data_IF_399419964768
#
_entry.id   IF_399419964768
#
_cell.length_a   1.000
_cell.length_b   1.000
_cell.length_c   1.000
_cell.angle_alpha   90.00
_cell.angle_beta   90.00
_cell.angle_gamma   90.00
#
_symmetry.space_group_name_H-M   'P 1'
#
loop_
_entity.id
_entity.type
_entity.pdbx_description
1 polymer ?
#
# COMPACT_ATOMS: atom_id res chain seq x y z
N UNK A 1 -1.59 24.78 16.69
CA UNK A 1 -0.40 24.02 17.04
C UNK A 1 0.04 23.73 17.90
N UNK A 2 1.24 22.66 17.53
CA UNK A 2 1.91 22.55 16.91
C UNK A 2 1.73 21.10 15.74
N UNK A 3 2.70 21.75 14.83
CA UNK A 3 2.80 20.60 13.58
C UNK A 3 4.33 20.02 13.73
N UNK A 4 3.94 18.93 14.39
CA UNK A 4 5.23 18.42 14.68
C UNK A 4 4.79 17.04 14.66
N UNK A 5 4.35 15.59 13.84
CA UNK A 5 4.19 14.21 14.35
C UNK A 5 3.70 13.33 12.99
N UNK A 6 4.36 13.63 11.79
CA UNK A 6 3.59 13.04 10.51
C UNK A 6 4.82 12.73 10.08
N UNK A 7 6.20 13.26 9.80
CA UNK A 7 7.36 12.50 9.49
C UNK A 7 8.08 11.79 10.85
N UNK A 8 8.17 11.97 11.74
CA UNK A 8 8.72 11.01 12.81
C UNK A 8 7.88 9.54 12.50
N UNK A 9 6.78 9.02 12.55
CA UNK A 9 5.34 7.82 12.30
C UNK A 9 5.78 7.36 10.94
N UNK A 10 6.29 8.19 9.96
CA UNK A 10 6.92 7.57 8.81
C UNK A 10 8.24 6.43 8.49
N UNK A 11 9.26 6.53 10.01
CA UNK A 11 10.35 5.82 9.73
C UNK A 11 10.29 5.14 10.60
N UNK A 12 9.06 4.53 11.34
CA UNK A 12 9.38 3.13 12.29
C UNK A 12 7.69 2.17 11.58
N UNK A 13 8.05 0.86 12.48
CA UNK A 13 6.97 0.56 12.24
C UNK A 13 5.91 0.92 12.92
N UNK A 14 4.37 1.52 12.56
CA UNK A 14 3.24 1.85 13.37
C UNK A 14 2.26 0.33 13.35
N UNK A 15 1.91 0.03 14.38
CA UNK A 15 1.66 -1.22 15.13
C UNK A 15 -0.08 -0.91 14.83
N UNK A 16 -0.44 0.60 14.97
CA UNK A 16 -1.83 0.96 15.04
C UNK A 16 -2.02 1.24 13.42
N UNK A 17 -1.65 1.14 12.89
CA UNK A 17 -1.87 1.08 11.08
C UNK A 17 -2.60 0.46 10.70
N UNK A 18 -3.48 0.55 10.00
CA UNK A 18 -4.26 -0.46 9.29
C UNK A 18 -3.13 -1.05 8.21
N UNK A 19 -2.53 -0.80 7.73
CA UNK A 19 -0.86 -1.38 6.89
C UNK A 19 -0.01 -2.79 7.84
N UNK A 20 -0.53 -3.79 7.10
CA UNK A 20 0.55 -4.84 7.84
C UNK A 20 1.75 -4.51 7.99
N UNK A 21 2.05 -5.46 8.84
CA UNK A 21 3.61 -5.44 9.30
C UNK A 21 4.56 -5.41 8.53
N UNK A 22 4.28 -6.86 7.59
CA UNK A 22 5.41 -7.09 6.76
C UNK A 22 5.43 -5.96 5.39
N UNK A 23 4.17 -5.67 5.21
CA UNK A 23 4.40 -4.51 4.58
C UNK A 23 4.91 -2.93 4.35
N UNK A 24 4.81 -3.16 5.49
CA UNK A 24 5.43 -2.24 6.54
C UNK A 24 6.79 -1.84 6.38
N UNK A 25 7.51 -3.34 7.16
CA UNK A 25 8.99 -3.41 6.97
C UNK A 25 9.69 -3.45 5.69
N UNK A 26 9.04 -4.17 4.58
CA UNK A 26 8.95 -4.35 3.36
C UNK A 26 9.29 -2.74 2.56
N UNK A 27 8.07 -1.98 2.70
CA UNK A 27 8.03 -0.31 2.37
C UNK A 27 9.54 0.13 2.91
N UNK A 28 9.82 -0.19 3.96
CA UNK A 28 10.61 0.42 4.79
C UNK A 28 12.53 -0.25 4.27
N UNK A 29 12.43 -1.24 4.11
CA UNK A 29 13.83 -1.61 3.91
C UNK A 29 13.66 -1.77 2.25
N UNK A 30 12.82 -1.40 1.27
CA UNK A 30 12.78 -0.85 -0.38
C UNK A 30 12.89 0.61 -0.41
N UNK A 31 12.72 1.89 0.89
CA UNK A 31 12.94 3.07 0.37
C UNK A 31 14.98 2.84 1.09
N UNK A 32 15.40 2.06 1.75
CA UNK A 32 16.35 2.58 2.65
C UNK A 32 17.40 2.11 1.31
N UNK A 33 17.67 0.65 0.37
CA UNK A 33 17.68 0.08 -0.64
C UNK A 33 17.34 1.50 -1.82
N UNK A 34 16.37 2.03 -2.42
CA UNK A 34 16.09 2.55 -3.01
C UNK A 34 16.93 4.27 -2.97
N UNK A 35 16.76 4.67 -1.50
CA UNK A 35 17.92 6.04 -1.13
C UNK A 35 19.18 5.52 -1.21
N UNK A 36 19.78 4.49 -1.01
CA UNK A 36 21.40 4.41 -1.02
C UNK A 36 21.84 3.90 0.23
N UNK A 37 20.60 4.17 1.17
CA UNK A 37 21.27 3.83 2.36
C UNK A 37 21.59 2.44 2.89
N UNK A 38 20.90 1.52 2.43
CA UNK A 38 21.09 0.23 1.60
C UNK A 38 22.14 -0.34 0.25
N UNK A 39 23.10 0.41 0.13
CA UNK A 39 23.55 0.30 -1.32
C UNK A 39 23.69 -1.35 -1.93
N UNK A 40 23.63 -1.65 -3.21
CA UNK A 40 23.66 -2.35 -4.07
C UNK A 40 25.35 -3.26 -3.82
N UNK A 41 24.95 -4.69 -3.51
CA UNK A 41 25.88 -5.70 -3.13
C UNK A 41 25.92 -5.38 -1.30
N UNK A 42 25.66 -4.76 -0.56
CA UNK A 42 25.47 -4.91 0.80
C UNK A 42 24.78 -5.81 1.45
N UNK A 43 25.00 -5.96 2.72
CA UNK A 43 23.63 -7.01 3.62
C UNK A 43 22.57 -6.60 4.20
N UNK A 44 22.08 -6.99 3.79
CA UNK A 44 20.82 -6.57 4.58
C UNK A 44 20.50 -7.30 5.84
N UNK A 45 20.25 -6.55 6.99
CA UNK A 45 20.15 -7.23 8.38
C UNK A 45 19.58 -8.93 8.36
N UNK A 46 20.51 -9.38 9.00
CA UNK A 46 19.60 -10.96 9.23
C UNK A 46 18.16 -10.77 9.93
N UNK A 47 17.38 -11.50 9.69
CA UNK A 47 15.95 -12.34 10.34
C UNK A 47 16.09 -12.17 11.51
N UNK A 48 17.16 -11.91 12.07
CA UNK A 48 17.09 -11.79 13.94
C UNK A 48 17.07 -10.51 13.97
N UNK A 49 17.82 -9.97 13.56
CA UNK A 49 18.62 -8.53 13.41
C UNK A 49 16.83 -7.63 13.02
N UNK A 50 16.22 -7.79 12.27
CA UNK A 50 15.42 -7.43 11.87
C UNK A 50 13.98 -7.40 12.89
N UNK A 51 14.32 -8.86 13.32
CA UNK A 51 13.00 -9.26 14.36
C UNK A 51 13.09 -8.22 15.53
N UNK A 52 14.66 -7.82 16.13
CA UNK A 52 14.99 -7.25 17.32
C UNK A 52 14.59 -5.43 16.45
N UNK A 53 15.11 -5.09 15.69
CA UNK A 53 15.21 -3.12 15.53
C UNK A 53 13.75 -3.07 15.48
N UNK A 54 12.95 -4.19 14.90
CA UNK A 54 11.82 -3.52 14.47
C UNK A 54 10.58 -4.27 15.27
N UNK A 55 11.05 -4.97 16.45
CA UNK A 55 9.79 -5.53 17.13
C UNK A 55 8.69 -6.52 16.70
N UNK A 56 9.11 -6.95 15.40
CA UNK A 56 8.47 -7.62 14.75
C UNK A 56 8.43 -9.54 14.83
N UNK A 57 7.65 -10.32 14.25
CA UNK A 57 7.49 -11.80 14.81
C UNK A 57 8.58 -11.97 13.03
N UNK A 58 9.33 -13.40 13.46
CA UNK A 58 9.87 -13.83 12.57
C UNK A 58 8.99 -14.05 10.83
N UNK A 59 8.02 -14.42 11.18
CA UNK A 59 6.92 -14.91 10.33
C UNK A 59 7.01 -13.35 9.40
N UNK A 60 7.02 -12.40 9.75
CA UNK A 60 6.33 -10.90 9.51
C UNK A 60 7.91 -10.56 8.76
N UNK A 61 9.17 -10.67 9.08
CA UNK A 61 10.21 -10.64 8.44
C UNK A 61 10.34 -11.29 6.76
N UNK A 62 9.90 -12.93 7.27
CA UNK A 62 10.08 -13.54 6.31
C UNK A 62 9.18 -13.43 4.55
N UNK A 63 8.07 -12.77 5.61
CA UNK A 63 7.62 -12.54 4.23
C UNK A 63 8.18 -11.21 3.76
N UNK A 64 8.18 -10.07 4.82
CA UNK A 64 8.56 -9.28 3.86
C UNK A 64 10.12 -8.82 3.39
N UNK A 65 10.92 -9.82 3.46
CA UNK A 65 12.00 -10.61 3.11
C UNK A 65 12.08 -11.31 1.31
N UNK A 66 10.48 -11.82 1.68
CA UNK A 66 10.35 -12.61 0.42
C UNK A 66 9.54 -11.92 -0.13
N UNK A 67 9.15 -10.88 -0.17
CA UNK A 67 8.59 -9.61 -1.52
C UNK A 67 9.46 -9.69 -1.79
N UNK A 68 10.82 -8.73 -0.98
CA UNK A 68 11.97 -7.86 -1.79
C UNK A 68 12.94 -8.78 -2.94
N UNK A 69 12.33 -10.12 -2.42
CA UNK A 69 13.43 -11.22 -3.10
C UNK A 69 12.61 -11.53 -4.55
N UNK A 70 11.18 -11.73 -4.54
CA UNK A 70 10.82 -11.74 -5.83
C UNK A 70 10.36 -10.08 -6.42
N UNK A 71 10.61 -9.42 -5.83
CA UNK A 71 10.68 -7.56 -6.55
C UNK A 71 12.24 -7.72 -7.28
N UNK A 72 13.12 -8.92 -7.20
CA UNK A 72 14.82 -8.95 -7.22
C UNK A 72 15.13 -7.35 -6.62
N UNK A 73 14.77 -7.03 -5.64
CA UNK A 73 15.55 -5.99 -4.76
C UNK A 73 16.45 -6.74 -4.04
N UNK A 74 16.68 -7.87 -3.79
CA UNK A 74 17.56 -8.34 -2.90
C UNK A 74 17.73 -9.94 -2.98
N UNK A 75 18.64 -10.71 -2.96
CA UNK A 75 19.04 -12.20 -3.00
C UNK A 75 19.26 -13.04 -1.83
N UNK A 76 18.88 -13.71 -1.35
CA UNK A 76 19.07 -14.50 -0.43
C UNK A 76 20.37 -15.66 -1.00
N UNK A 77 21.72 -15.86 -0.22
CA UNK A 77 22.59 -16.53 -0.49
C UNK A 77 22.80 -17.98 1.01
N UNK A 78 22.38 -18.88 0.75
CA UNK A 78 22.81 -19.69 1.94
C UNK A 78 23.70 -19.81 2.63
N UNK A 79 23.70 -19.57 4.11
CA UNK A 79 25.19 -19.13 4.56
C UNK A 79 25.88 -17.92 4.45
N UNK A 80 25.31 -17.28 3.78
CA UNK A 80 26.56 -16.22 3.38
C UNK A 80 25.22 -14.64 3.94
N UNK A 81 23.84 -14.68 3.67
CA UNK A 81 23.35 -13.85 4.17
C UNK A 81 22.28 -13.49 2.91
N UNK A 82 21.96 -12.70 3.51
CA UNK A 82 21.05 -12.09 2.45
C UNK A 82 21.37 -10.42 1.50
N UNK A 83 21.51 -10.62 0.64
CA UNK A 83 21.84 -9.32 -0.25
C UNK A 83 21.36 -8.71 -1.09
N UNK A 84 21.69 -7.25 -1.21
CA UNK A 84 20.95 -5.69 -2.19
C UNK A 84 21.40 -6.09 -3.66
N UNK A 85 20.60 -6.08 -4.72
CA UNK A 85 21.09 -6.47 -6.04
C UNK A 85 20.85 -5.33 -6.54
N UNK A 86 19.77 -4.25 -5.99
CA UNK A 86 19.78 -3.01 -6.85
C UNK A 86 21.14 -1.92 -7.31
N UNK A 87 21.44 -1.94 -8.34
CA UNK A 87 21.57 -0.88 -8.98
C UNK A 87 20.18 -0.24 -9.40
N UNK A 88 19.94 1.44 -9.07
CA UNK A 88 18.70 2.35 -9.34
C UNK A 88 17.78 1.66 -10.54
N UNK A 89 16.83 0.83 -10.05
CA UNK A 89 15.62 0.72 -11.09
C UNK A 89 15.94 2.27 -12.16
N UNK A 90 16.38 1.95 -13.47
CA UNK A 90 16.28 3.74 -14.57
C UNK A 90 14.74 3.70 -14.40
N UNK A 91 14.10 5.03 -13.84
CA UNK A 91 12.94 5.45 -13.83
C UNK A 91 11.69 4.37 -13.48
N UNK A 92 11.68 3.59 -12.75
CA UNK A 92 10.78 2.74 -11.93
C UNK A 92 9.78 2.70 -11.77
N UNK A 93 8.21 2.60 -12.31
CA UNK A 93 7.24 2.56 -12.26
C UNK A 93 6.83 2.35 -10.60
N UNK A 94 6.31 3.31 -10.31
CA UNK A 94 5.61 3.71 -8.87
C UNK A 94 4.17 3.41 -8.81
N UNK A 95 3.31 2.64 -8.40
CA UNK A 95 1.52 3.04 -7.93
C UNK A 95 1.50 3.32 -6.46
N UNK A 96 0.54 4.50 -6.61
CA UNK A 96 0.47 5.14 -5.36
C UNK A 96 -0.86 4.26 -5.33
N UNK A 97 -1.70 3.79 -4.09
CA UNK A 97 -2.62 3.26 -3.38
C UNK A 97 -2.70 3.78 -2.14
N UNK A 98 -4.02 4.73 -3.27
CA UNK A 98 -4.69 6.09 -1.69
C UNK A 98 -6.22 5.19 -1.35
N UNK A 99 -5.46 4.60 0.41
CA UNK A 99 -6.83 4.32 1.13
C UNK A 99 -6.93 4.91 2.47
N UNK A 100 -8.31 4.43 2.56
CA UNK A 100 -8.88 5.01 3.93
C UNK A 100 -10.07 4.25 4.46
N UNK A 101 -10.15 4.47 5.43
CA UNK A 101 -11.59 4.09 6.47
C UNK A 101 -11.89 2.42 6.53
N UNK A 102 -10.95 1.99 6.90
CA UNK A 102 -10.83 0.34 7.27
C UNK A 102 -11.27 0.28 8.35
N UNK A 103 -12.21 1.14 9.66
CA UNK A 103 -12.30 1.44 10.66
C UNK A 103 -12.44 0.02 11.59
N UNK A 104 -12.03 0.22 12.91
CA UNK A 104 -11.74 -0.94 13.46
C UNK A 104 -12.83 -2.17 14.25
N UNK A 105 -13.73 -2.56 13.47
CA UNK A 105 -15.13 -3.16 14.23
C UNK A 105 -15.54 -4.26 12.92
N UNK A 106 -14.46 -5.40 13.65
CA UNK A 106 -14.96 -6.83 13.64
C UNK A 106 -13.97 -7.37 13.84
N UNK A 107 -14.20 -7.29 15.23
CA UNK A 107 -13.28 -8.85 15.62
C UNK A 107 -12.04 -9.93 15.30
N UNK A 108 -10.92 -9.62 15.60
CA UNK A 108 -9.98 -10.21 16.23
C UNK A 108 -8.80 -10.71 14.56
N UNK A 109 -8.48 -10.30 13.53
CA UNK A 109 -7.99 -10.56 12.52
C UNK A 109 -7.82 -9.32 11.94
N UNK A 110 -6.41 -8.66 11.70
CA UNK A 110 -6.50 -7.43 10.77
C UNK A 110 -6.73 -7.93 9.56
N UNK A 111 -8.00 -6.85 9.21
CA UNK A 111 -8.99 -6.40 7.78
C UNK A 111 -8.46 -7.21 7.00
N UNK A 112 -9.09 -8.18 7.03
CA UNK A 112 -8.67 -9.28 5.65
C UNK A 112 -9.13 -8.27 3.83
N UNK A 113 -10.02 -7.28 4.37
CA UNK A 113 -10.23 -6.63 3.18
C UNK A 113 -8.51 -5.61 2.50
N UNK A 114 -8.30 -4.85 3.65
CA UNK A 114 -6.73 -4.51 3.03
C UNK A 114 -5.87 -5.41 2.85
N UNK A 115 -5.64 -6.13 3.52
CA UNK A 115 -4.38 -7.42 2.86
C UNK A 115 -5.05 -7.73 1.87
N UNK A 116 -6.15 -8.26 1.54
CA UNK A 116 -6.54 -8.55 -0.17
C UNK A 116 -6.27 -7.46 -1.09
N UNK A 117 -6.64 -6.09 -0.60
CA UNK A 117 -6.35 -5.13 -2.05
C UNK A 117 -5.28 -4.96 -1.79
N UNK A 118 -3.89 -4.93 -0.73
CA UNK A 118 -2.27 -4.97 -1.20
C UNK A 118 -2.02 -5.98 -1.67
N UNK A 119 -2.34 -7.40 -1.74
CA UNK A 119 -2.13 -9.07 -2.06
C UNK A 119 -2.06 -8.72 -3.55
N UNK A 120 -3.44 -8.21 -4.34
CA UNK A 120 -3.66 -7.82 -5.48
C UNK A 120 -2.95 -6.95 -6.23
N UNK A 121 -2.81 -5.74 -5.38
CA UNK A 121 -2.18 -4.75 -5.96
C UNK A 121 -0.64 -5.49 -6.10
N UNK A 122 -0.10 -6.24 -5.09
CA UNK A 122 1.31 -6.79 -5.24
C UNK A 122 1.70 -7.65 -5.83
N UNK A 123 0.70 -8.40 -6.37
CA UNK A 123 0.61 -9.51 -7.36
C UNK A 123 0.63 -9.34 -8.26
N UNK A 124 0.69 -7.81 -9.09
CA UNK A 124 0.52 -7.28 -10.48
C UNK A 124 2.16 -6.45 -10.47
N UNK A 125 2.06 -5.22 -9.03
CA UNK A 125 3.28 -4.85 -9.16
C UNK A 125 4.87 -5.46 -9.06
N UNK A 126 4.60 -6.63 -8.07
CA UNK A 126 6.31 -7.24 -7.92
C UNK A 126 6.71 -7.81 -8.99
N UNK A 127 6.14 -8.91 -10.00
CA UNK A 127 6.78 -9.49 -11.41
C UNK A 127 7.39 -8.21 -12.43
N UNK A 128 6.99 -7.39 -11.77
CA UNK A 128 6.94 -5.95 -13.00
C UNK A 128 8.28 -4.88 -12.44
N UNK A 129 8.53 -5.24 -11.21
CA UNK A 129 9.66 -4.39 -10.43
C UNK A 129 8.74 -2.88 -10.20
N UNK A 130 7.69 -2.95 -10.11
CA UNK A 130 7.01 -1.78 -9.98
C UNK A 130 6.34 -1.61 -8.17
N UNK A 131 6.90 -0.65 -7.93
CA UNK A 131 6.92 -0.17 -6.54
C UNK A 131 5.63 0.60 -5.89
N UNK A 132 5.38 0.09 -4.83
CA UNK A 132 3.85 0.54 -4.47
C UNK A 132 4.11 1.72 -3.37
N UNK A 133 3.82 2.75 -3.50
CA UNK A 133 3.46 3.98 -2.40
C UNK A 133 2.47 4.23 -1.75
N UNK A 134 2.20 3.46 -0.69
CA UNK A 134 0.81 3.25 0.29
C UNK A 134 1.07 4.88 1.03
N UNK A 135 -0.67 5.25 0.38
CA UNK A 135 -1.22 6.31 1.18
C UNK A 135 -2.34 6.98 1.82
N UNK A 136 -2.13 6.35 3.40
CA UNK A 136 -3.38 6.36 3.97
C UNK A 136 -3.98 7.85 3.79
N UNK A 137 -4.90 7.58 4.05
CA UNK A 137 -6.36 9.17 4.42
C UNK A 137 -7.31 8.60 5.00
N UNK A 138 -6.86 9.44 6.47
CA UNK A 138 -7.70 9.15 7.59
C UNK A 138 -9.37 9.81 7.21
N UNK A 139 -9.86 9.57 8.40
CA UNK A 139 -11.60 10.28 8.23
C UNK A 139 -11.32 11.23 7.80
N UNK A 140 -11.24 12.04 8.98
CA UNK A 140 -10.98 13.42 8.57
C UNK A 140 -9.61 14.11 7.82
N UNK A 141 -8.85 13.53 7.39
CA UNK A 141 -8.41 14.02 6.13
C UNK A 141 -8.84 14.52 5.00
N UNK A 142 -8.24 15.81 4.60
CA UNK A 142 -8.60 16.00 3.40
C UNK A 142 -8.16 15.37 1.99
N UNK A 143 -8.68 15.18 1.19
CA UNK A 143 -8.00 14.11 0.19
C UNK A 143 -7.17 15.27 -0.66
N UNK A 144 -7.93 16.91 -1.40
CA UNK A 144 -6.78 17.67 -1.75
C UNK A 144 -5.31 18.11 -1.59
N UNK A 145 -5.63 18.08 -0.05
CA UNK A 145 -4.65 18.15 1.21
C UNK A 145 -3.42 17.48 1.00
N UNK A 146 -3.84 15.99 1.10
CA UNK A 146 -3.18 14.91 1.13
C UNK A 146 -2.47 14.64 -0.71
N UNK A 147 -3.32 15.00 -1.80
CA UNK A 147 -2.97 14.70 -2.85
C UNK A 147 -2.17 15.84 -3.28
N UNK A 148 -2.14 17.04 -3.19
CA UNK A 148 -1.45 18.03 -3.79
C UNK A 148 -0.37 18.01 -2.83
N UNK A 149 0.82 17.47 -1.80
CA UNK A 149 1.68 16.88 -1.39
C UNK A 149 2.29 16.58 -2.57
N UNK A 150 4.07 17.64 -2.61
CA UNK A 150 4.67 17.09 -3.91
C UNK A 150 5.60 15.49 -3.73
N UNK A 151 5.62 15.14 -2.62
CA UNK A 151 5.60 13.71 -2.41
C UNK A 151 4.67 12.98 -3.57
N UNK A 152 3.42 12.78 -3.31
CA UNK A 152 2.66 12.19 -4.15
C UNK A 152 2.81 12.45 -6.01
N UNK A 153 2.28 13.64 -6.31
CA UNK A 153 3.14 14.17 -7.55
C UNK A 153 4.50 13.67 -7.95
N UNK A 154 5.48 13.79 -7.52
CA UNK A 154 6.63 13.54 -7.99
C UNK A 154 7.08 11.86 -7.63
N UNK A 155 6.39 11.13 -7.19
CA UNK A 155 6.67 9.98 -6.72
C UNK A 155 5.82 8.65 -7.65
N UNK A 156 4.93 9.25 -7.84
CA UNK A 156 3.76 8.04 -8.53
C UNK A 156 3.41 8.02 -9.94
N UNK A 157 3.22 6.99 -11.01
CA UNK A 157 2.64 6.79 -12.12
C UNK A 157 1.32 6.93 -12.26
N UNK A 158 0.41 6.35 -11.27
CA UNK A 158 -0.67 6.46 -11.65
C UNK A 158 -1.61 6.26 -9.77
N UNK A 159 -2.52 6.06 -9.76
CA UNK A 159 -3.42 5.93 -8.53
C UNK A 159 -4.53 4.83 -8.11
N UNK A 160 -4.29 3.82 -7.55
CA UNK A 160 -5.32 2.78 -7.26
C UNK A 160 -5.85 3.97 -5.78
N UNK A 161 -7.54 4.16 -6.06
CA UNK A 161 -8.20 4.72 -4.67
C UNK A 161 -9.42 3.93 -4.49
N UNK A 162 -9.11 3.59 -2.98
CA UNK A 162 -10.18 2.61 -2.74
C UNK A 162 -10.30 3.39 -0.78
N UNK A 163 -11.21 4.17 -0.99
CA UNK A 163 -11.54 4.84 0.46
C UNK A 163 -12.75 4.38 0.82
N UNK A 164 -13.21 4.72 2.56
CA UNK A 164 -14.53 4.53 2.58
C UNK A 164 -15.73 4.99 2.44
N UNK A 165 -15.58 6.60 2.07
CA UNK A 165 -16.45 7.74 1.78
C UNK A 165 -16.74 7.37 0.08
N UNK A 166 -17.82 7.86 0.14
CA UNK A 166 -18.38 8.35 -1.14
C UNK A 166 -17.24 9.35 -2.18
N UNK A 167 -17.45 8.77 -3.71
CA UNK A 167 -16.71 9.59 -4.44
C UNK A 167 -17.73 10.71 -5.05
N UNK A 168 -17.45 11.81 -4.12
CA UNK A 168 -17.80 13.09 -4.68
C UNK A 168 -17.16 13.71 -5.97
N UNK A 169 -18.07 14.78 -6.33
CA UNK A 169 -17.47 15.54 -7.58
C UNK A 169 -15.89 16.16 -7.12
N UNK A 170 -16.23 16.98 -6.05
CA UNK A 170 -14.82 17.08 -5.22
C UNK A 170 -13.65 16.52 -4.72
N UNK A 171 -13.93 15.27 -4.61
CA UNK A 171 -12.93 14.32 -4.42
C UNK A 171 -12.68 14.01 -5.95
N UNK A 172 -13.47 13.66 -6.65
CA UNK A 172 -12.94 13.46 -7.84
C UNK A 172 -12.22 14.39 -9.07
N UNK A 173 -12.29 16.09 -8.68
CA UNK A 173 -11.68 17.13 -8.98
C UNK A 173 -10.31 17.34 -8.43
N UNK A 174 -9.88 16.93 -7.14
CA UNK A 174 -8.69 16.55 -6.32
C UNK A 174 -8.41 15.79 -7.05
N UNK A 175 -8.61 14.31 -7.52
CA UNK A 175 -7.78 13.13 -8.31
C UNK A 175 -7.26 14.12 -9.74
N UNK A 176 -7.79 14.20 -10.18
CA UNK A 176 -8.07 15.40 -11.50
C UNK A 176 -7.03 16.72 -11.85
N UNK A 177 -6.79 17.13 -10.08
CA UNK A 177 -5.59 18.10 -10.22
C UNK A 177 -4.53 17.93 -10.36
N UNK A 178 -4.19 16.15 -9.72
CA UNK A 178 -3.16 15.28 -9.68
C UNK A 178 -2.64 15.33 -10.98
N UNK A 179 -3.22 15.30 -11.83
CA UNK A 179 -2.74 15.12 -13.46
C UNK A 179 -2.36 13.64 -13.48
N UNK A 180 -2.45 12.80 -12.63
CA UNK A 180 -1.91 11.01 -12.39
C UNK A 180 -3.30 10.06 -13.53
N UNK A 181 -3.22 9.43 -14.25
CA UNK A 181 -4.23 8.25 -14.20
C UNK A 181 -4.95 7.77 -12.56
N UNK A 182 -6.02 7.75 -12.68
CA UNK A 182 -6.95 6.73 -10.98
C UNK A 182 -7.54 6.21 -11.81
N UNK A 183 -7.51 5.11 -11.04
CA UNK A 183 -8.84 4.22 -10.71
C UNK A 183 -9.24 3.88 -9.25
N UNK A 184 -10.64 3.97 -9.26
CA UNK A 184 -11.39 3.89 -8.09
C UNK A 184 -11.70 2.47 -7.81
N UNK A 185 -11.87 1.87 -7.25
CA UNK A 185 -12.09 0.62 -6.46
C UNK A 185 -13.27 0.67 -5.24
N UNK A 186 -14.39 -0.35 -5.06
CA UNK A 186 -15.32 -0.51 -4.09
C UNK A 186 -15.95 0.55 -4.30
N UNK A 187 -15.88 1.73 -4.85
CA UNK A 187 -16.79 2.65 -4.88
C UNK A 187 -17.09 3.14 -6.48
N UNK A 188 -18.60 3.41 -6.83
CA UNK A 188 -19.19 3.78 -7.59
C UNK A 188 -18.81 5.22 -8.21
N UNK A 189 -18.45 5.60 -9.48
CA UNK A 189 -18.38 6.84 -9.83
C UNK A 189 -19.10 7.39 -10.89
N UNK A 190 -19.59 8.58 -10.95
CA UNK A 190 -20.03 8.61 -12.29
C UNK A 190 -20.07 8.72 -13.50
N UNK A 191 -21.07 7.99 -14.21
CA UNK A 191 -20.51 7.26 -15.74
C UNK A 191 -19.83 8.35 -16.66
N UNK A 192 -18.64 7.85 -16.86
CA UNK A 192 -18.18 8.62 -17.98
C UNK A 192 -16.64 9.59 -16.98
N UNK A 193 -16.88 9.62 -15.88
CA UNK A 193 -16.36 10.46 -15.09
C UNK A 193 -14.66 10.11 -14.89
N UNK A 194 -15.07 8.42 -14.30
CA UNK A 194 -13.28 8.26 -14.10
C UNK A 194 -13.29 6.45 -14.29
N UNK A 195 -12.58 5.68 -14.19
CA UNK A 195 -12.46 4.45 -14.47
C UNK A 195 -12.82 3.94 -12.71
N UNK A 196 -13.43 2.96 -12.61
CA UNK A 196 -14.03 2.11 -11.88
C UNK A 196 -13.98 0.81 -11.58
N UNK A 197 -13.80 -0.04 -10.46
CA UNK A 197 -13.80 -1.80 -10.65
C UNK A 197 -14.62 -1.48 -9.04
N UNK A 198 -15.86 -2.29 -9.13
CA UNK A 198 -17.07 -2.36 -8.16
C UNK A 198 -17.55 -3.95 -8.46
N UNK A 199 -18.20 -4.09 -7.30
CA UNK A 199 -19.25 -5.17 -7.10
C UNK A 199 -20.39 -4.86 -7.46
N UNK A 200 -21.30 -5.87 -7.91
CA UNK A 200 -22.79 -5.74 -7.86
C UNK A 200 -23.27 -6.00 -6.29
N UNK A 201 -23.41 -5.22 -5.27
CA UNK A 201 -23.59 -5.46 -4.08
C UNK A 201 -24.91 -5.46 -4.08
N UNK A 202 -25.44 -4.95 -4.50
CA UNK A 202 -27.01 -4.98 -5.19
C UNK A 202 -27.98 -6.23 -5.47
N UNK A 203 -27.67 -6.24 -6.40
CA UNK A 203 -27.90 -7.67 -7.01
C UNK A 203 -27.32 -8.91 -6.30
N UNK A 204 -26.05 -8.68 -5.98
CA UNK A 204 -25.61 -10.16 -5.17
C UNK A 204 -26.52 -9.92 -3.64
N UNK A 205 -27.10 -8.59 -2.87
CA UNK A 205 -27.93 -8.77 -1.93
C UNK A 205 -28.68 -9.66 -2.10
N UNK A 206 -29.71 -9.14 -3.09
CA UNK A 206 -31.01 -9.60 -3.69
C UNK A 206 -31.41 -11.01 -3.90
N UNK A 207 -30.30 -11.68 -4.58
CA UNK A 207 -30.00 -12.88 -4.84
C UNK A 207 -29.95 -13.86 -3.44
N UNK A 208 -28.99 -13.60 -2.70
CA UNK A 208 -29.12 -13.94 -1.30
C UNK A 208 -29.82 -14.20 -0.26
N UNK A 209 -30.83 -13.13 -0.45
CA UNK A 209 -32.13 -12.78 0.09
C UNK A 209 -33.38 -13.76 -0.65
N UNK A 210 -33.23 -13.96 -1.67
CA UNK A 210 -34.34 -14.64 -2.73
C UNK A 210 -34.60 -15.76 -1.97
N UNK A 211 -32.65 -16.72 -1.92
CA UNK A 211 -32.50 -17.93 -1.90
C UNK A 211 -32.59 -17.98 -0.26
N UNK A 212 -32.50 -16.90 0.14
CA UNK A 212 -33.20 -17.55 1.79
C UNK A 212 -34.64 -17.33 2.23
N UNK A 213 -34.82 -16.82 1.17
CA UNK A 213 -36.58 -16.87 1.49
C UNK A 213 -37.55 -17.93 0.38
N UNK A 214 -36.29 -18.83 -0.17
CA UNK A 214 -36.49 -19.40 -1.23
C UNK A 214 -37.85 -18.93 -2.20
N UNK A 215 -37.38 -18.06 -2.82
CA UNK A 215 -37.81 -17.14 -4.01
C UNK A 215 -37.76 -17.24 -5.08
#
# INVERSE_FOLDING_TARGET
>A
MPAHGSLGKMLAIDRDSFVPLYVQLKNLLQRQILSGQLSAGSVVPSEFELCRLHGVSRMTVRQALGDLESEGLIRREPGRGTFVLAEMPRRGLVLGLLFGGFGDHTFGRRSDAFGDLFRGVAEVTGPRGALIHAIHLSDDDRLDVTLSSVAVRSLVNGLLVRIAREMTEESLDALDRTGLPYVVVKRRVPPGRASCVVCDDVTGAAAGTEHLLGL
#
